data_IF_214352889500
#
_entry.id   IF_214352889500
#
_cell.length_a   1.000
_cell.length_b   1.000
_cell.length_c   1.000
_cell.angle_alpha   90.00
_cell.angle_beta   90.00
_cell.angle_gamma   90.00
#
_symmetry.space_group_name_H-M   'P 1'
#
loop_
_entity.id
_entity.type
_entity.pdbx_description
1 polymer ?
#
# COMPACT_ATOMS: atom_id res chain seq x y z
N UNK A 1 9.88 31.24 -12.45
CA UNK A 1 8.57 31.05 -12.72
C UNK A 1 8.57 29.51 -12.77
N UNK A 2 7.68 29.36 -11.97
CA UNK A 2 7.59 27.61 -11.33
C UNK A 2 6.44 27.44 -12.80
N UNK A 3 6.93 26.51 -13.18
CA UNK A 3 5.62 26.18 -14.77
C UNK A 3 4.36 25.62 -13.85
N UNK A 4 3.25 25.78 -14.41
CA UNK A 4 1.99 25.38 -14.05
C UNK A 4 2.49 23.64 -14.07
N UNK A 5 2.83 23.44 -14.63
CA UNK A 5 3.00 21.96 -14.53
C UNK A 5 4.25 20.94 -13.48
N UNK A 6 5.05 21.63 -12.88
CA UNK A 6 5.80 21.61 -11.87
C UNK A 6 4.91 21.62 -10.70
N UNK A 7 4.53 22.58 -10.20
CA UNK A 7 3.37 22.54 -9.54
C UNK A 7 2.02 21.19 -9.12
N UNK A 8 1.77 21.21 -10.06
CA UNK A 8 0.82 20.11 -10.30
C UNK A 8 1.73 18.86 -10.39
N UNK A 9 3.16 18.77 -10.57
CA UNK A 9 3.50 17.41 -10.62
C UNK A 9 3.62 17.29 -9.18
N UNK A 10 4.52 18.47 -8.06
CA UNK A 10 4.63 18.60 -6.82
C UNK A 10 3.34 17.79 -6.44
N UNK A 11 2.13 18.37 -6.47
CA UNK A 11 0.84 18.17 -5.65
C UNK A 11 0.63 16.78 -6.04
N UNK A 12 0.79 15.98 -7.14
CA UNK A 12 0.31 14.98 -7.45
C UNK A 12 1.37 13.88 -6.46
N UNK A 13 2.61 14.24 -6.61
CA UNK A 13 3.73 13.46 -5.54
C UNK A 13 2.77 13.61 -3.84
N UNK A 14 2.72 14.44 -3.19
CA UNK A 14 2.14 14.54 -2.45
C UNK A 14 1.01 13.93 -2.26
N UNK A 15 0.58 14.06 -3.01
CA UNK A 15 -1.23 13.45 -2.89
C UNK A 15 -0.66 11.69 -2.88
N UNK A 16 -0.10 11.42 -3.86
CA UNK A 16 0.30 9.98 -3.77
C UNK A 16 0.89 9.21 -2.75
N UNK A 17 2.02 10.10 -2.05
CA UNK A 17 2.65 9.59 -0.86
C UNK A 17 1.87 9.39 0.52
N UNK A 18 0.99 10.79 0.65
CA UNK A 18 0.09 10.96 1.59
C UNK A 18 -0.88 9.59 1.61
N UNK A 19 -1.62 9.44 0.15
CA UNK A 19 -2.96 8.53 -0.16
C UNK A 19 -2.21 6.66 0.15
N UNK A 20 -1.21 6.58 -0.44
CA UNK A 20 -0.50 5.58 0.00
C UNK A 20 0.29 4.84 1.24
N UNK A 21 0.29 6.09 2.18
CA UNK A 21 0.58 5.47 3.04
C UNK A 21 -0.26 5.36 3.97
N UNK A 22 -1.20 6.25 4.06
CA UNK A 22 -2.68 5.49 4.79
C UNK A 22 -3.46 4.43 3.78
N UNK A 23 -3.02 4.53 2.78
CA UNK A 23 -3.78 2.98 2.50
C UNK A 23 -2.84 1.82 2.97
N UNK A 24 -1.53 1.79 3.38
CA UNK A 24 -0.37 0.54 3.93
C UNK A 24 -0.98 0.36 5.38
N UNK A 25 -0.96 2.17 6.55
CA UNK A 25 -1.40 1.98 7.65
C UNK A 25 -3.45 1.63 7.49
N UNK A 26 -3.73 1.79 6.57
CA UNK A 26 -5.28 1.13 6.43
C UNK A 26 -5.32 -0.55 6.55
N UNK A 27 -4.29 -0.88 5.11
CA UNK A 27 -4.34 -2.51 5.41
C UNK A 27 -2.90 -3.21 6.68
N UNK A 28 -2.81 -2.61 7.40
CA UNK A 28 -2.18 -3.13 8.72
C UNK A 28 -2.79 -2.91 9.59
N UNK A 29 -4.10 -2.11 10.29
CA UNK A 29 -4.76 -1.78 11.24
C UNK A 29 -6.05 -1.55 11.15
N UNK A 30 -6.54 -1.69 9.50
CA UNK A 30 -8.07 -1.23 9.36
C UNK A 30 -8.54 -2.38 10.19
N UNK A 31 -7.97 -3.48 10.54
CA UNK A 31 -8.92 -4.57 11.17
C UNK A 31 -9.16 -4.42 12.44
N UNK A 32 -8.42 -3.59 13.26
CA UNK A 32 -8.57 -3.22 14.75
C UNK A 32 -9.91 -3.14 15.13
N UNK A 33 -10.81 -1.78 14.29
CA UNK A 33 -11.70 -1.35 14.04
C UNK A 33 -13.22 -2.41 13.38
N UNK A 34 -13.33 -2.65 14.69
CA UNK A 34 -15.20 -3.37 14.10
C UNK A 34 -15.96 -2.73 12.91
N UNK A 35 -16.04 -1.74 13.00
CA UNK A 35 -16.69 -0.35 11.75
C UNK A 35 -16.24 -0.02 10.70
N UNK A 36 -14.56 -0.73 10.82
CA UNK A 36 -14.17 -1.01 9.13
C UNK A 36 -13.59 -2.05 8.74
N UNK A 37 -14.15 -3.29 9.47
CA UNK A 37 -13.62 -4.37 9.09
C UNK A 37 -14.44 -4.97 7.14
N UNK A 38 -15.63 -3.99 7.34
CA UNK A 38 -15.71 -4.42 5.63
C UNK A 38 -15.06 -3.66 4.68
N UNK A 39 -14.83 -2.28 5.21
CA UNK A 39 -13.86 -1.47 4.08
C UNK A 39 -12.69 -2.20 4.02
N UNK A 40 -11.71 -2.41 5.44
CA UNK A 40 -10.52 -3.14 5.51
C UNK A 40 -10.58 -4.21 4.46
N UNK A 41 -11.68 -4.83 4.47
CA UNK A 41 -11.61 -6.13 3.67
C UNK A 41 -11.93 -6.32 2.39
N UNK A 42 -12.94 -5.15 2.02
CA UNK A 42 -12.54 -4.89 0.42
C UNK A 42 -11.06 -4.15 -0.29
N UNK A 43 -10.17 -3.10 0.55
CA UNK A 43 -9.24 -2.26 0.55
C UNK A 43 -8.13 -3.70 0.31
N UNK A 44 -7.85 -4.28 1.13
CA UNK A 44 -6.88 -5.53 1.23
C UNK A 44 -7.25 -6.61 0.20
N UNK A 45 -8.54 -7.14 0.06
CA UNK A 45 -9.24 -7.98 -1.22
C UNK A 45 -8.37 -6.68 -2.62
N UNK A 46 -8.56 -5.90 -2.62
CA UNK A 46 -7.80 -4.81 -4.17
C UNK A 46 -6.41 -5.01 -3.99
N UNK A 47 -6.24 -4.74 -2.86
CA UNK A 47 -4.46 -4.90 -2.57
C UNK A 47 -4.06 -6.01 -3.18
N UNK A 48 -4.70 -7.94 -2.66
CA UNK A 48 -3.93 -8.57 -3.20
C UNK A 48 -4.67 -8.65 -5.16
N UNK A 49 -5.77 -8.11 -5.17
CA UNK A 49 -5.92 -8.47 -6.65
C UNK A 49 -5.06 -7.84 -7.44
N UNK A 50 -4.57 -6.26 -7.30
CA UNK A 50 -4.02 -5.92 -7.50
C UNK A 50 -2.74 -6.79 -7.83
N UNK A 51 -1.87 -7.38 -6.18
CA UNK A 51 -0.50 -8.18 -6.41
C UNK A 51 -0.69 -9.26 -6.96
N UNK A 52 -1.90 -10.13 -7.12
CA UNK A 52 -2.31 -11.08 -8.24
C UNK A 52 -2.35 -10.97 -9.51
N UNK A 53 -3.39 -10.20 -9.89
CA UNK A 53 -3.60 -10.34 -11.31
C UNK A 53 -2.48 -9.55 -12.05
N UNK A 54 -1.98 -8.12 -11.67
CA UNK A 54 -1.30 -7.17 -12.18
C UNK A 54 0.06 -8.08 -11.78
N UNK A 55 0.29 -8.47 -10.30
CA UNK A 55 1.83 -9.06 -10.18
C UNK A 55 2.04 -10.38 -11.27
N UNK A 56 1.26 -10.99 -12.32
CA UNK A 56 1.61 -11.84 -12.70
C UNK A 56 2.11 -11.55 -14.33
N UNK A 57 2.15 -10.28 -14.48
CA UNK A 57 2.30 -9.63 -15.62
C UNK A 57 3.80 -8.86 -15.27
N UNK A 58 3.85 -7.75 -13.89
CA UNK A 58 4.73 -7.04 -13.86
C UNK A 58 5.50 -7.44 -12.52
N UNK A 59 5.33 -8.38 -11.65
CA UNK A 59 5.84 -8.98 -10.64
C UNK A 59 5.45 -9.03 -9.31
N UNK A 60 5.06 -9.77 -8.30
CA UNK A 60 5.00 -10.15 -7.04
C UNK A 60 5.08 -9.01 -6.51
N UNK A 61 3.73 -8.24 -5.73
CA UNK A 61 3.42 -7.24 -5.25
C UNK A 61 3.42 -5.49 -6.05
N UNK A 62 3.03 -6.19 -7.07
CA UNK A 62 2.76 -4.63 -8.49
C UNK A 62 1.72 -3.94 -7.65
N UNK A 63 1.90 -2.60 -7.34
CA UNK A 63 0.78 -1.65 -7.06
C UNK A 63 1.07 -0.69 -8.38
N UNK A 64 -0.21 -0.49 -9.02
CA UNK A 64 -0.04 0.57 -10.05
C UNK A 64 0.13 2.21 -9.47
N UNK A 65 -0.22 2.45 -8.24
CA UNK A 65 -0.42 3.50 -7.56
C UNK A 65 1.26 3.89 -7.58
N UNK A 66 1.76 3.16 -7.51
CA UNK A 66 3.70 3.12 -6.80
C UNK A 66 3.84 3.57 -8.50
N UNK A 67 3.78 3.03 -9.78
CA UNK A 67 4.17 3.19 -10.83
C UNK A 67 3.35 4.73 -11.25
N UNK A 68 2.22 5.30 -11.43
CA UNK A 68 1.88 6.04 -11.29
C UNK A 68 2.24 7.57 -10.48
N UNK A 69 2.84 7.04 -9.40
CA UNK A 69 3.54 8.08 -8.37
C UNK A 69 5.06 8.05 -9.14
N UNK A 70 5.80 6.85 -8.98
CA UNK A 70 6.93 6.46 -9.93
C UNK A 70 7.33 7.76 -11.39
N UNK A 71 6.38 7.48 -12.18
CA UNK A 71 6.18 8.18 -13.33
C UNK A 71 5.84 10.02 -13.06
N UNK A 72 5.63 10.46 -11.72
CA UNK A 72 5.04 11.74 -11.46
C UNK A 72 6.71 12.28 -10.91
N UNK A 73 7.46 11.62 -9.66
CA UNK A 73 8.39 11.40 -9.45
C UNK A 73 9.74 12.10 -10.80
N UNK A 74 9.98 10.68 -11.65
CA UNK A 74 10.48 10.81 -12.57
C UNK A 74 10.26 12.31 -13.85
N UNK A 75 9.36 12.68 -14.08
CA UNK A 75 8.75 13.26 -14.52
C UNK A 75 9.01 15.32 -13.70
N UNK A 76 9.64 14.78 -12.87
CA UNK A 76 10.54 16.24 -11.15
C UNK A 76 11.54 15.88 -11.09
N UNK A 77 12.03 14.98 -11.67
CA UNK A 77 13.73 14.57 -12.24
C UNK A 77 14.53 13.60 -11.25
N UNK A 78 13.47 12.89 -11.21
CA UNK A 78 13.90 11.73 -9.51
C UNK A 78 14.56 10.68 -10.56
N UNK A 79 15.89 10.01 -10.60
CA UNK A 79 16.38 9.06 -11.54
C UNK A 79 16.94 7.73 -10.62
N UNK A 80 17.15 7.52 -9.49
CA UNK A 80 17.42 6.63 -8.28
C UNK A 80 16.38 6.42 -7.53
N UNK A 81 15.32 5.85 -8.05
CA UNK A 81 13.82 5.32 -7.43
C UNK A 81 14.29 4.11 -7.36
N UNK A 82 14.18 3.38 -5.91
CA UNK A 82 14.25 1.84 -5.63
C UNK A 82 12.91 0.90 -6.23
N UNK A 83 13.38 -0.41 -6.13
CA UNK A 83 12.38 -0.89 -7.21
C UNK A 83 10.91 -1.12 -5.90
N UNK A 84 11.19 -1.31 -4.91
CA UNK A 84 10.09 -1.48 -3.89
C UNK A 84 9.46 0.45 -3.42
N UNK A 85 8.41 0.70 -3.25
CA UNK A 85 7.42 1.35 -2.90
C UNK A 85 7.96 2.13 -1.26
N UNK A 86 7.70 0.93 -0.52
CA UNK A 86 7.98 0.93 0.56
C UNK A 86 9.30 0.98 1.14
N UNK A 87 10.45 0.48 0.58
CA UNK A 87 11.94 1.00 0.60
C UNK A 87 12.01 2.76 0.19
N UNK A 88 10.95 2.58 -1.27
CA UNK A 88 11.23 4.47 -1.26
C UNK A 88 10.84 5.02 -0.50
N UNK A 89 9.73 4.73 0.07
CA UNK A 89 9.06 5.59 1.67
C UNK A 89 10.47 5.59 2.48
N UNK A 90 11.02 4.79 3.04
CA UNK A 90 12.19 4.53 3.83
C UNK A 90 13.01 4.85 3.16
N UNK A 91 13.61 5.04 2.65
CA UNK A 91 14.62 5.90 2.47
C UNK A 91 14.50 7.58 2.23
N UNK A 92 13.12 7.90 1.61
CA UNK A 92 12.48 9.18 1.80
C UNK A 92 12.20 9.38 3.40
N UNK A 93 11.28 9.07 3.77
CA UNK A 93 10.86 9.51 5.35
C UNK A 93 12.26 8.93 6.64
N UNK A 94 13.09 8.46 6.10
CA UNK A 94 14.10 7.69 7.28
C UNK A 94 15.69 7.73 7.17
N UNK A 95 15.75 7.95 5.18
CA UNK A 95 16.93 8.02 4.76
C UNK A 95 17.48 6.59 4.76
N UNK A 96 16.63 5.62 5.22
CA UNK A 96 17.16 3.82 5.07
C UNK A 96 16.67 3.19 4.12
N UNK A 97 18.43 2.48 3.58
CA UNK A 97 18.75 2.25 2.64
C UNK A 97 17.96 0.55 3.44
N UNK A 98 17.09 -0.47 2.76
CA UNK A 98 16.56 -1.31 3.03
C UNK A 98 16.23 -1.90 1.52
N UNK A 99 16.97 -3.46 0.96
CA UNK A 99 16.44 -3.92 -0.33
C UNK A 99 15.10 -4.16 0.04
N UNK A 100 14.70 -4.12 -1.63
CA UNK A 100 13.22 -4.31 -2.14
C UNK A 100 13.09 -5.55 -2.02
N UNK A 101 13.66 -6.15 -1.73
CA UNK A 101 13.19 -7.72 -1.87
C UNK A 101 12.71 -8.09 -0.27
N UNK A 102 13.59 -7.85 1.00
CA UNK A 102 13.42 -8.01 2.17
C UNK A 102 11.58 -7.36 2.91
N UNK A 103 11.73 -6.00 1.93
CA UNK A 103 10.47 -5.18 2.19
C UNK A 103 9.51 -5.58 1.59
N UNK A 104 9.20 -6.44 0.31
CA UNK A 104 8.38 -7.16 -0.05
C UNK A 104 8.15 -8.61 0.16
N UNK A 105 8.86 -9.19 0.80
CA UNK A 105 8.26 -10.32 1.38
C UNK A 105 7.61 -9.78 2.98
N UNK A 106 8.50 -8.47 3.88
CA UNK A 106 7.58 -8.29 5.04
C UNK A 106 6.28 -8.07 4.84
N UNK A 107 6.32 -7.01 3.52
CA UNK A 107 4.90 -6.64 3.24
C UNK A 107 3.75 -7.65 2.78
N UNK A 108 4.14 -8.62 2.51
CA UNK A 108 3.46 -9.79 1.88
C UNK A 108 2.86 -10.35 3.29
N UNK A 109 3.96 -10.76 4.04
CA UNK A 109 3.90 -11.78 5.30
C UNK A 109 2.83 -10.84 6.47
N UNK A 110 3.12 -9.87 6.94
CA UNK A 110 2.12 -8.44 7.14
C UNK A 110 0.84 -8.75 6.77
N UNK A 111 0.55 -8.14 5.12
CA UNK A 111 -0.64 -8.11 4.66
C UNK A 111 -1.50 -9.46 4.59
N UNK A 112 -0.92 -10.46 4.79
CA UNK A 112 -1.69 -11.98 4.94
C UNK A 112 -2.15 -12.08 5.95
N UNK A 113 -1.27 -11.77 7.17
CA UNK A 113 -1.65 -11.83 8.57
C UNK A 113 -2.61 -11.24 9.01
N UNK A 114 -2.71 -9.87 8.21
CA UNK A 114 -4.45 -9.10 8.30
C UNK A 114 -5.03 -9.45 7.58
N UNK A 115 -5.03 -10.10 6.76
CA UNK A 115 -6.46 -10.94 6.48
C UNK A 115 -6.52 -11.93 6.67
N UNK A 116 -5.91 -12.73 7.39
CA UNK A 116 -6.44 -13.80 8.32
C UNK A 116 -6.80 -13.53 9.13
N UNK A 117 -6.48 -12.74 10.08
CA UNK A 117 -7.12 -12.12 11.36
C UNK A 117 -8.36 -11.43 10.55
N UNK A 118 -8.42 -10.33 9.55
CA UNK A 118 -9.55 -9.76 9.41
C UNK A 118 -10.90 -10.88 8.69
N UNK A 119 -10.42 -12.05 8.04
CA UNK A 119 -11.31 -13.24 7.95
C UNK A 119 -11.68 -13.87 9.10
N UNK A 120 -11.05 -14.24 10.10
CA UNK A 120 -11.19 -14.82 11.18
C UNK A 120 -11.88 -14.10 12.10
N UNK A 121 -11.99 -12.71 11.99
CA UNK A 121 -12.75 -11.89 13.15
C UNK A 121 -14.17 -11.54 12.49
N UNK A 122 -14.25 -11.59 10.71
CA UNK A 122 -15.38 -10.96 10.26
C UNK A 122 -16.54 -12.30 10.39
N UNK A 123 -15.99 -14.00 10.05
CA UNK A 123 -16.73 -15.03 10.33
C UNK A 123 -16.58 -15.37 11.56
N UNK A 124 -15.71 -15.73 12.38
CA UNK A 124 -15.63 -16.17 13.72
C UNK A 124 -16.44 -15.53 14.81
N UNK A 125 -16.29 -14.25 14.85
CA UNK A 125 -16.98 -13.67 15.82
C UNK A 125 -18.06 -12.95 15.56
N UNK A 126 -19.29 -13.02 14.75
CA UNK A 126 -20.63 -13.38 14.42
C UNK A 126 -21.37 -14.18 14.97
N UNK A 127 -20.68 -15.58 14.88
CA UNK A 127 -21.22 -17.01 15.61
C UNK A 127 -21.11 -16.80 17.14
N UNK A 128 -20.93 -15.61 17.73
CA UNK A 128 -21.19 -15.56 19.05
C UNK A 128 -22.11 -14.51 19.66
N UNK A 129 -23.16 -13.84 18.98
CA UNK A 129 -23.87 -12.92 19.36
C UNK A 129 -25.50 -13.18 19.21
N UNK A 130 -25.35 -14.37 18.38
CA UNK A 130 -26.95 -15.45 18.25
C UNK A 130 -27.60 -15.88 19.29
N UNK A 131 -26.58 -16.19 20.01
CA UNK A 131 -27.04 -16.78 20.74
C UNK A 131 -27.26 -16.05 22.83
N UNK A 132 -27.52 -15.34 22.91
CA UNK A 132 -27.64 -14.05 23.88
C UNK A 132 -29.44 -13.38 24.07
#
# INVERSE_FOLDING_TARGET
>A
MIGENEFLLRLGDSFFMVFHTVLIFFNLFGWLYKAFLKWHLIVIALTFASWGVLGLWYGFGYCPLTDWHFDILKKLGETDLPPSYISYLLQRLFNLHIPGDVVNGLTLSFSLLALSISLYLNFFKTKKTADL
#
